data_IF_349282997283
#
_entry.id   IF_349282997283
#
_cell.length_a   1.000
_cell.length_b   1.000
_cell.length_c   1.000
_cell.angle_alpha   90.00
_cell.angle_beta   90.00
_cell.angle_gamma   90.00
#
_symmetry.space_group_name_H-M   'P 1'
#
loop_
_entity.id
_entity.type
_entity.pdbx_description
1 polymer ?
#
# COMPACT_ATOMS: atom_id res chain seq x y z
N UNK A 1 -5.94 -18.79 42.24
CA UNK A 1 -7.53 -18.20 41.49
C UNK A 1 -6.67 -16.39 41.06
N UNK A 2 -6.38 -16.11 41.79
CA UNK A 2 -5.61 -14.73 41.59
C UNK A 2 -4.59 -14.57 40.03
N UNK A 3 -3.68 -15.33 39.90
CA UNK A 3 -2.90 -15.23 38.92
C UNK A 3 -3.59 -15.70 37.50
N UNK A 4 -4.64 -16.39 37.66
CA UNK A 4 -4.69 -16.74 36.34
C UNK A 4 -5.84 -15.63 35.37
N UNK A 5 -6.74 -14.99 36.70
CA UNK A 5 -7.15 -13.30 36.17
C UNK A 5 -6.67 -12.67 35.94
N UNK A 6 -4.81 -12.11 35.83
CA UNK A 6 -4.23 -11.81 35.70
C UNK A 6 -3.38 -11.66 34.12
N UNK A 7 -3.28 -12.99 34.07
CA UNK A 7 -2.92 -13.40 33.08
C UNK A 7 -3.62 -13.61 32.18
N UNK A 8 -5.10 -13.87 32.18
CA UNK A 8 -6.26 -13.57 31.22
C UNK A 8 -6.26 -12.40 30.23
N UNK A 9 -6.14 -11.07 31.97
CA UNK A 9 -6.12 -10.11 31.59
C UNK A 9 -5.17 -9.12 30.36
N UNK A 10 -3.78 -9.62 30.40
CA UNK A 10 -2.55 -9.50 29.75
C UNK A 10 -2.72 -10.39 28.51
N UNK A 11 -3.21 -11.23 28.49
CA UNK A 11 -3.37 -12.57 27.13
C UNK A 11 -4.24 -11.46 26.18
N UNK A 12 -5.33 -11.26 26.68
CA UNK A 12 -6.80 -9.93 26.15
C UNK A 12 -5.56 -8.67 25.46
N UNK A 13 -4.78 -7.90 26.47
CA UNK A 13 -4.55 -6.79 26.22
C UNK A 13 -3.34 -6.75 24.71
N UNK A 14 -2.82 -7.80 24.68
CA UNK A 14 -2.03 -8.50 23.91
C UNK A 14 -2.36 -8.84 22.61
N UNK A 15 -4.15 -9.39 23.14
CA UNK A 15 -4.63 -9.59 21.51
C UNK A 15 -4.81 -8.22 20.56
N UNK A 16 -5.53 -7.18 21.96
CA UNK A 16 -6.34 -6.11 21.64
C UNK A 16 -4.84 -5.05 20.54
N UNK A 17 -3.43 -5.28 21.18
CA UNK A 17 -2.47 -4.89 20.31
C UNK A 17 -2.09 -5.29 18.63
N UNK A 18 -2.13 -6.64 19.23
CA UNK A 18 -2.50 -7.42 17.53
C UNK A 18 -2.68 -7.02 16.58
N UNK A 19 -4.58 -6.97 17.40
CA UNK A 19 -5.20 -7.22 16.45
C UNK A 19 -5.07 -5.19 16.15
N UNK A 20 -4.32 -4.38 16.68
CA UNK A 20 -4.43 -3.27 16.30
C UNK A 20 -3.34 -2.97 15.13
N UNK A 21 -1.72 -3.45 15.33
CA UNK A 21 -1.07 -3.65 14.47
C UNK A 21 -1.36 -4.60 13.09
N UNK A 22 -1.87 -5.89 13.28
CA UNK A 22 -2.71 -6.04 11.79
C UNK A 22 -3.65 -5.22 11.01
N UNK A 23 -4.57 -4.30 11.64
CA UNK A 23 -5.15 -3.25 11.11
C UNK A 23 -4.52 -1.91 10.53
N UNK A 24 -3.26 -1.57 11.06
CA UNK A 24 -2.21 -0.21 10.60
C UNK A 24 -1.47 -1.06 9.43
N UNK A 25 -0.80 -3.17 9.72
CA UNK A 25 -0.08 -2.96 8.21
C UNK A 25 -1.08 -3.04 7.05
N UNK A 26 -2.38 -3.70 7.12
CA UNK A 26 -3.59 -3.20 5.65
C UNK A 26 -3.42 -2.00 5.05
N UNK A 27 -3.12 -0.92 6.21
CA UNK A 27 -3.29 0.23 5.46
C UNK A 27 -1.47 0.79 4.65
N UNK A 28 -0.87 -0.06 4.45
CA UNK A 28 0.26 -0.01 3.69
C UNK A 28 -0.29 -0.10 2.34
N UNK A 29 -1.54 -1.12 2.40
CA UNK A 29 -2.04 -1.49 0.63
C UNK A 29 -2.90 -0.57 0.31
N UNK A 30 -3.76 0.03 0.96
CA UNK A 30 -4.94 0.45 0.58
C UNK A 30 -4.62 2.12 0.05
N UNK A 31 -5.33 2.20 -1.10
CA UNK A 31 -5.13 3.41 -1.77
C UNK A 31 -6.27 4.45 -1.76
N UNK A 32 -6.24 5.55 -2.05
CA UNK A 32 -7.28 6.92 -2.50
C UNK A 32 -8.06 6.51 -1.12
N UNK A 33 -9.53 6.10 -1.65
CA UNK A 33 -10.62 6.21 -0.89
C UNK A 33 -10.52 5.45 0.29
N UNK A 34 -9.81 4.34 -0.26
CA UNK A 34 -10.13 2.82 0.50
C UNK A 34 -8.83 3.07 1.72
N UNK A 35 -8.00 4.25 1.99
CA UNK A 35 -6.82 4.58 3.06
C UNK A 35 -8.26 5.20 4.00
N UNK A 36 -8.63 4.32 5.70
CA UNK A 36 -9.70 4.51 6.22
C UNK A 36 -8.34 5.83 7.40
N UNK A 37 -8.96 6.91 7.39
CA UNK A 37 -9.21 7.67 8.67
C UNK A 37 -7.90 7.48 9.30
N UNK A 38 -8.25 6.05 9.99
CA UNK A 38 -7.22 5.85 11.51
C UNK A 38 -5.66 5.12 10.43
N UNK A 39 -5.67 4.83 9.37
CA UNK A 39 -4.41 4.98 8.81
C UNK A 39 -3.46 6.03 9.08
N UNK A 40 -3.64 7.07 8.94
CA UNK A 40 -3.17 8.71 9.04
C UNK A 40 -2.49 8.76 10.61
N UNK A 41 -3.07 7.60 11.60
CA UNK A 41 -2.81 7.50 12.67
C UNK A 41 -1.95 6.70 13.33
N UNK A 42 -1.42 5.84 12.78
CA UNK A 42 -0.29 4.73 12.65
C UNK A 42 1.09 5.54 13.18
N UNK A 43 1.57 5.35 14.52
CA UNK A 43 3.15 6.33 14.79
C UNK A 43 4.04 5.79 13.49
N UNK A 44 3.84 4.49 13.32
CA UNK A 44 5.51 3.69 12.46
C UNK A 44 4.89 4.28 10.82
N UNK A 45 3.74 5.46 10.55
CA UNK A 45 3.80 6.15 9.50
C UNK A 45 5.16 7.63 9.06
N UNK A 46 5.79 8.27 10.15
CA UNK A 46 7.24 8.11 9.89
C UNK A 46 7.91 7.26 8.74
N UNK A 47 7.57 7.62 7.69
CA UNK A 47 8.48 7.03 6.26
C UNK A 47 9.93 7.45 6.67
N UNK A 48 10.34 6.94 7.60
CA UNK A 48 11.94 7.41 7.93
C UNK A 48 12.55 8.20 6.31
N UNK A 49 12.96 9.17 6.96
CA UNK A 49 13.38 10.05 5.61
C UNK A 49 14.78 9.70 5.67
N UNK A 50 14.79 8.30 5.25
CA UNK A 50 16.70 8.12 3.97
C UNK A 50 16.13 8.44 2.83
N UNK A 51 16.34 9.52 2.74
CA UNK A 51 16.88 10.08 1.77
C UNK A 51 17.62 9.89 0.85
N UNK A 52 17.17 8.38 0.93
CA UNK A 52 17.90 7.62 -0.55
C UNK A 52 16.58 7.30 -1.11
N UNK A 53 17.23 8.57 -2.62
CA UNK A 53 16.65 8.67 -3.46
C UNK A 53 15.53 7.28 -3.99
N UNK A 54 14.15 7.24 -3.65
CA UNK A 54 13.56 6.44 -4.36
C UNK A 54 12.72 6.34 -5.49
N UNK A 55 13.35 4.37 -6.32
CA UNK A 55 13.60 4.77 -7.30
C UNK A 55 11.90 5.30 -8.57
N UNK A 56 12.20 5.30 -9.29
CA UNK A 56 11.13 6.57 -10.21
C UNK A 56 10.08 5.09 -10.89
N UNK A 57 10.26 4.06 -10.83
CA UNK A 57 9.36 3.25 -12.03
C UNK A 57 9.84 1.83 -11.12
N UNK A 58 8.73 0.92 -11.66
CA UNK A 58 9.30 -0.48 -11.32
C UNK A 58 10.19 -1.00 -12.17
N UNK A 59 10.37 -0.61 -13.28
CA UNK A 59 11.42 -0.87 -14.04
C UNK A 59 12.59 -0.53 -13.74
N UNK A 60 13.11 0.64 -12.74
CA UNK A 60 13.75 1.18 -11.96
C UNK A 60 14.25 -0.08 -10.72
N UNK A 61 13.68 -0.29 -10.07
CA UNK A 61 13.46 -1.63 -8.98
C UNK A 61 13.79 -2.82 -9.91
N UNK A 62 13.24 -2.93 -10.86
CA UNK A 62 13.78 -4.71 -11.55
C UNK A 62 15.34 -4.06 -11.72
N UNK A 63 15.75 -3.40 -12.77
CA UNK A 63 17.23 -2.73 -12.82
C UNK A 63 18.44 -2.85 -11.45
N UNK A 64 17.69 -2.17 -10.64
CA UNK A 64 18.40 -2.63 -9.63
C UNK A 64 18.33 -4.25 -8.50
N UNK A 65 18.18 -4.85 -9.30
CA UNK A 65 18.47 -6.76 -9.24
C UNK A 65 17.07 -6.95 -7.78
N UNK A 66 16.01 -6.42 -8.04
CA UNK A 66 15.28 -6.82 -7.57
C UNK A 66 13.97 -7.41 -8.28
N UNK A 67 14.19 -8.79 -8.38
CA UNK A 67 12.77 -9.62 -9.17
C UNK A 67 11.54 -9.94 -9.32
N UNK A 68 11.59 -9.86 -7.72
CA UNK A 68 9.89 -10.31 -7.22
C UNK A 68 8.99 -9.25 -7.26
N UNK A 69 8.12 -10.07 -7.69
CA UNK A 69 6.79 -9.13 -8.05
C UNK A 69 6.19 -8.91 -6.32
N UNK A 70 5.72 -7.77 -6.21
CA UNK A 70 5.77 -7.24 -4.75
C UNK A 70 5.06 -6.03 -5.19
N UNK A 71 4.56 -5.14 -3.66
CA UNK A 71 4.32 -3.68 -3.76
C UNK A 71 5.25 -2.80 -3.04
N UNK A 72 5.59 -2.43 -3.92
CA UNK A 72 7.27 -1.18 -4.09
C UNK A 72 6.48 0.04 -3.88
N UNK A 73 7.62 0.94 -2.97
CA UNK A 73 7.49 2.37 -3.36
C UNK A 73 8.21 3.18 -4.32
N UNK A 74 7.43 3.84 -5.16
CA UNK A 74 8.35 4.84 -6.10
C UNK A 74 7.53 6.11 -6.09
N UNK A 75 9.08 7.06 -6.48
CA UNK A 75 9.11 8.35 -6.90
C UNK A 75 9.21 8.93 -8.18
N UNK A 76 8.13 8.95 -9.22
CA UNK A 76 8.45 9.46 -10.57
C UNK A 76 8.66 11.33 -10.48
N UNK A 77 9.51 11.44 -10.89
CA UNK A 77 10.37 12.80 -11.00
C UNK A 77 9.43 13.86 -11.10
N UNK A 78 8.53 13.77 -11.68
CA UNK A 78 7.01 15.07 -11.79
C UNK A 78 6.89 14.75 -10.19
N UNK A 79 6.53 13.60 -9.57
CA UNK A 79 5.68 13.75 -8.30
C UNK A 79 6.57 14.00 -7.31
N UNK A 80 5.91 15.17 -6.43
CA UNK A 80 6.24 15.95 -5.28
C UNK A 80 6.69 15.05 -4.13
N UNK A 81 5.95 13.61 -3.98
CA UNK A 81 5.81 12.33 -3.08
C UNK A 81 6.01 11.22 -3.40
N UNK A 82 6.41 10.46 -2.66
CA UNK A 82 6.19 8.94 -3.07
C UNK A 82 4.97 8.40 -2.90
N UNK A 83 5.18 7.25 -3.28
CA UNK A 83 3.58 6.53 -3.75
C UNK A 83 3.75 4.88 -3.94
N UNK A 84 2.80 3.81 -2.90
CA UNK A 84 3.07 2.41 -3.62
C UNK A 84 2.27 1.95 -4.95
N UNK A 85 3.27 1.07 -5.52
CA UNK A 85 2.35 0.62 -6.60
C UNK A 85 2.71 -0.74 -6.48
N UNK A 86 2.26 -1.67 -7.06
CA UNK A 86 1.94 -3.01 -7.34
C UNK A 86 2.87 -2.99 -8.81
N UNK A 87 4.09 -3.86 -8.75
CA UNK A 87 5.44 -4.20 -9.74
C UNK A 87 4.74 -5.58 -9.79
N UNK A 88 4.91 -5.81 -11.19
CA UNK A 88 4.96 -7.42 -11.72
C UNK A 88 6.72 -7.30 -12.74
N UNK A 89 7.53 -8.08 -11.79
CA UNK A 89 8.69 -7.98 -12.44
C UNK A 89 9.09 -9.54 -12.98
N UNK A 90 8.18 -10.29 -13.06
CA UNK A 90 7.91 -11.86 -13.78
C UNK A 90 7.57 -12.03 -14.91
N UNK A 91 6.82 -10.90 -15.42
CA UNK A 91 5.52 -11.14 -16.34
C UNK A 91 6.68 -10.38 -17.80
N UNK A 92 6.57 -11.10 -18.72
CA UNK A 92 6.95 -10.67 -19.81
C UNK A 92 8.60 -9.34 -19.91
N UNK A 93 9.93 -9.98 -18.93
CA UNK A 93 10.82 -9.34 -18.72
C UNK A 93 10.51 -7.99 -17.79
N UNK A 94 9.53 -8.26 -17.06
CA UNK A 94 9.07 -7.76 -15.62
C UNK A 94 9.37 -5.98 -15.92
N UNK A 95 9.16 -5.48 -14.73
CA UNK A 95 9.25 -4.05 -14.43
C UNK A 95 7.78 -3.58 -14.69
N UNK A 96 6.77 -4.02 -15.00
CA UNK A 96 5.59 -3.42 -15.24
C UNK A 96 4.57 -3.04 -13.83
N UNK A 97 4.33 -1.80 -13.85
CA UNK A 97 3.46 -1.11 -12.92
C UNK A 97 1.54 -1.40 -12.97
N UNK A 98 1.22 -1.94 -12.19
CA UNK A 98 -0.17 -2.24 -12.79
C UNK A 98 -0.91 -0.75 -12.13
N UNK A 99 -1.43 -0.14 -13.41
CA UNK A 99 -2.28 0.90 -12.74
C UNK A 99 -3.36 0.79 -12.27
N UNK A 100 -4.09 -0.70 -12.72
CA UNK A 100 -5.54 -1.33 -11.93
C UNK A 100 -5.47 -3.06 -12.26
N UNK A 101 -6.10 -3.72 -11.49
CA UNK A 101 -6.30 -5.20 -11.04
C UNK A 101 -7.18 -5.62 -11.13
N UNK A 102 -8.20 -6.02 -11.57
CA UNK A 102 -9.22 -6.94 -11.50
C UNK A 102 -9.42 -8.41 -11.42
N UNK A 103 -9.90 -9.49 -10.58
CA UNK A 103 -9.87 -10.90 -10.93
C UNK A 103 -11.02 -11.51 -10.10
N UNK A 104 -11.56 -10.79 -8.69
CA UNK A 104 -12.90 -11.39 -8.26
C UNK A 104 -14.02 -10.39 -7.43
N UNK A 105 -14.20 -9.27 -8.17
CA UNK A 105 -15.43 -8.18 -7.90
C UNK A 105 -15.22 -7.56 -6.29
N UNK A 106 -14.50 -8.00 -5.60
CA UNK A 106 -14.33 -7.72 -4.46
C UNK A 106 -14.41 -5.76 -4.42
N UNK A 107 -13.22 -5.19 -5.32
CA UNK A 107 -13.92 -3.89 -5.13
C UNK A 107 -14.80 -3.23 -6.15
N UNK A 108 -15.55 -2.36 -5.63
CA UNK A 108 -16.49 -1.40 -6.81
C UNK A 108 -15.75 -0.50 -7.48
N UNK A 109 -16.22 -0.42 -8.28
CA UNK A 109 -15.45 0.33 -9.31
C UNK A 109 -16.39 1.32 -10.29
N UNK A 110 -17.66 1.35 -9.78
CA UNK A 110 -18.80 2.41 -10.16
C UNK A 110 -18.83 3.43 -8.97
N UNK A 111 -17.65 4.65 -8.81
CA UNK A 111 -17.08 5.59 -8.24
C UNK A 111 -17.13 6.70 -8.85
N UNK A 112 -17.65 8.05 -8.14
CA UNK A 112 -17.39 9.59 -8.68
C UNK A 112 -15.88 9.89 -9.33
N UNK A 113 -16.06 10.55 -10.04
CA UNK A 113 -14.74 11.35 -10.70
C UNK A 113 -13.56 11.53 -9.86
N UNK A 114 -13.81 11.74 -8.29
CA UNK A 114 -13.29 12.31 -7.41
C UNK A 114 -12.29 10.76 -6.82
N UNK A 115 -13.10 9.74 -6.73
CA UNK A 115 -12.08 8.36 -6.40
C UNK A 115 -11.61 8.22 -7.46
N UNK A 116 -11.83 8.44 -8.49
CA UNK A 116 -10.48 8.35 -9.96
C UNK A 116 -9.71 8.84 -9.81
N UNK A 117 -9.65 10.10 -9.52
CA UNK A 117 -8.22 10.75 -9.22
C UNK A 117 -7.04 10.59 -8.48
N UNK A 118 -8.06 10.17 -7.12
CA UNK A 118 -6.99 9.94 -6.49
C UNK A 118 -6.87 8.32 -6.28
N UNK A 119 -7.37 7.53 -6.59
CA UNK A 119 -7.66 6.00 -6.61
C UNK A 119 -8.56 5.53 -5.18
N UNK A 120 -8.41 4.09 -5.73
CA UNK A 120 -9.14 3.07 -4.87
C UNK A 120 -8.90 2.07 -4.69
N UNK A 121 -9.22 0.84 -3.41
CA UNK A 121 -8.94 -0.32 -3.24
C UNK A 121 -7.76 -0.97 -2.70
N UNK A 122 -7.42 -2.09 -2.91
CA UNK A 122 -6.01 -2.64 -2.44
C UNK A 122 -4.91 -3.56 -3.25
N UNK A 123 -3.70 -2.73 -3.27
CA UNK A 123 -2.85 -3.24 -4.07
C UNK A 123 -2.38 -4.82 -3.81
N UNK A 124 -3.12 -4.92 -2.96
CA UNK A 124 -2.58 -6.89 -2.81
C UNK A 124 -4.10 -7.47 -3.62
N UNK A 125 -5.30 -6.55 -3.61
CA UNK A 125 -6.51 -7.32 -4.38
C UNK A 125 -6.84 -5.89 -5.60
N UNK A 126 -8.19 -5.59 -5.91
CA UNK A 126 -8.55 -5.24 -6.42
C UNK A 126 -8.27 -3.58 -6.24
N UNK A 127 -7.95 -3.05 -7.39
CA UNK A 127 -7.64 -1.36 -7.07
C UNK A 127 -7.44 -0.65 -8.42
N UNK A 128 -7.51 0.63 -8.55
CA UNK A 128 -7.64 1.74 -9.25
C UNK A 128 -6.20 2.89 -8.79
N UNK A 129 -5.56 2.83 -9.41
CA UNK A 129 -3.83 3.65 -8.75
C UNK A 129 -4.25 5.06 -8.58
N UNK A 130 -5.33 5.25 -9.40
CA UNK A 130 -5.95 7.09 -9.61
C UNK A 130 -5.06 7.45 -10.58
N UNK A 131 -5.67 8.70 -11.39
CA UNK A 131 -5.02 9.50 -12.74
C UNK A 131 -4.58 10.65 -12.18
N UNK A 132 -4.00 11.13 -10.62
CA UNK A 132 -2.95 11.89 -10.38
C UNK A 132 -1.62 10.88 -10.43
N UNK A 133 -1.70 9.71 -9.86
CA UNK A 133 -0.33 9.15 -9.57
C UNK A 133 0.13 8.80 -11.38
N UNK A 134 -0.79 8.01 -12.24
CA UNK A 134 -1.29 7.69 -13.27
C UNK A 134 -0.34 8.90 -14.34
N UNK A 135 -0.79 10.06 -14.34
CA UNK A 135 -0.49 11.67 -14.33
C UNK A 135 1.11 11.57 -14.11
N UNK A 136 1.49 11.21 -13.38
CA UNK A 136 3.21 11.69 -12.19
C UNK A 136 4.45 10.64 -13.31
N UNK A 137 3.68 9.17 -13.62
CA UNK A 137 3.99 7.93 -14.36
C UNK A 137 4.28 8.07 -15.56
N UNK A 138 3.45 9.34 -16.37
CA UNK A 138 3.78 9.15 -17.93
C UNK A 138 3.91 10.70 -18.67
#
# INVERSE_FOLDING_TARGET
>A
MMLSSVVDKLNGLQESENTLKNVFDKCKYLIGKSQIPFCRLNPAQTFSEAEDAYPSSCKEILKSGKTKSDVYIIKPKTSNKPFAVLCDMETKEGGWTHIQKRFDGSQDFYLPWRDYKFGFGDLMGEFWIGLENMHHMT
#
